data_IF_682069154162
#
_entry.id   IF_682069154162
#
_cell.length_a   1.000
_cell.length_b   1.000
_cell.length_c   1.000
_cell.angle_alpha   90.00
_cell.angle_beta   90.00
_cell.angle_gamma   90.00
#
_symmetry.space_group_name_H-M   'P 1'
#
loop_
_entity.id
_entity.type
_entity.pdbx_description
1 polymer ?
#
# COMPACT_ATOMS: atom_id res chain seq x y z
N UNK A 1 -25.32 -3.69 -14.52
CA UNK A 1 -23.40 -3.81 -15.40
C UNK A 1 -22.89 -4.48 -14.61
N UNK A 2 -22.47 -5.59 -15.34
CA UNK A 2 -21.00 -5.81 -14.76
C UNK A 2 -19.94 -5.24 -14.94
N UNK A 3 -19.52 -4.41 -14.02
CA UNK A 3 -17.20 -3.72 -14.60
C UNK A 3 -17.03 -5.16 -14.68
N UNK A 4 -17.00 -5.54 -15.54
CA UNK A 4 -15.42 -6.80 -16.22
C UNK A 4 -14.30 -6.32 -16.05
N UNK A 5 -13.37 -6.29 -15.39
CA UNK A 5 -12.12 -6.03 -14.94
C UNK A 5 -11.76 -5.66 -13.50
N UNK A 6 -12.89 -4.67 -12.73
CA UNK A 6 -12.80 -4.59 -11.32
C UNK A 6 -12.54 -5.57 -10.22
N UNK A 7 -11.54 -5.68 -9.59
CA UNK A 7 -11.08 -6.38 -8.71
C UNK A 7 -10.58 -5.88 -7.08
N UNK A 8 -10.31 -6.96 -5.87
CA UNK A 8 -9.86 -6.32 -4.68
C UNK A 8 -9.36 -7.59 -4.61
N UNK A 9 -7.77 -6.64 -4.07
CA UNK A 9 -7.09 -7.84 -3.34
C UNK A 9 -6.89 -7.32 -1.53
N UNK A 10 -7.37 -7.98 -0.84
CA UNK A 10 -7.12 -7.40 0.75
C UNK A 10 -5.81 -8.73 1.03
N UNK A 11 -4.43 -8.05 1.59
CA UNK A 11 -3.92 -9.12 1.99
C UNK A 11 -3.89 -9.79 3.23
N UNK A 12 -3.53 -10.72 4.05
CA UNK A 12 -3.19 -11.11 5.26
C UNK A 12 -3.23 -9.79 5.96
N UNK A 13 -3.33 -10.25 7.29
CA UNK A 13 -2.98 -9.09 8.55
C UNK A 13 -1.66 -9.14 8.75
N UNK A 14 -0.69 -8.39 9.02
CA UNK A 14 0.65 -8.23 8.90
C UNK A 14 0.68 -7.70 10.71
N UNK A 15 1.00 -8.51 11.48
CA UNK A 15 1.55 -7.92 13.07
C UNK A 15 2.62 -7.24 13.46
N UNK A 16 2.70 -5.91 13.58
CA UNK A 16 4.28 -5.33 13.95
C UNK A 16 5.02 -6.01 15.09
N UNK A 17 6.05 -6.12 14.71
CA UNK A 17 6.69 -6.45 16.17
C UNK A 17 7.12 -5.48 17.30
N UNK A 18 6.64 -4.35 17.32
CA UNK A 18 6.56 -3.18 17.90
C UNK A 18 5.53 -2.51 17.97
N UNK A 19 4.85 -1.47 18.45
CA UNK A 19 3.86 -0.44 17.89
C UNK A 19 4.30 0.61 16.69
N UNK A 20 3.94 0.17 15.73
CA UNK A 20 4.38 0.96 14.28
C UNK A 20 4.15 2.60 14.93
N UNK A 21 4.93 3.51 14.55
CA UNK A 21 4.49 4.88 14.31
C UNK A 21 4.48 5.13 12.99
N UNK A 22 4.78 4.42 11.94
CA UNK A 22 5.07 4.68 10.43
C UNK A 22 4.51 3.59 9.78
N UNK A 23 4.14 3.46 8.60
CA UNK A 23 3.40 2.53 8.05
C UNK A 23 4.24 3.07 6.43
N UNK A 24 5.54 2.15 5.74
CA UNK A 24 5.72 2.70 4.45
C UNK A 24 5.03 1.45 3.15
N UNK A 25 4.56 1.65 2.02
CA UNK A 25 3.99 0.69 1.29
C UNK A 25 4.86 0.59 -0.15
N UNK A 26 4.90 -0.60 -0.12
CA UNK A 26 6.08 -0.75 -1.53
C UNK A 26 5.01 -1.94 -2.83
N UNK A 27 5.34 -1.50 -3.81
CA UNK A 27 4.54 -2.65 -4.94
C UNK A 27 5.17 -2.50 -6.38
N UNK A 28 5.26 -3.52 -6.96
CA UNK A 28 5.82 -3.95 -7.97
C UNK A 28 4.34 -4.15 -8.92
N UNK A 29 4.52 -3.75 -10.50
CA UNK A 29 3.40 -3.49 -11.47
C UNK A 29 3.95 -3.22 -12.41
N UNK A 30 3.28 -4.25 -13.43
CA UNK A 30 3.85 -4.23 -15.16
C UNK A 30 3.75 -2.93 -15.52
N UNK A 31 2.68 -2.20 -15.47
CA UNK A 31 2.05 -0.77 -16.12
C UNK A 31 2.57 0.06 -15.10
N UNK A 32 3.50 0.49 -14.42
CA UNK A 32 3.52 1.58 -13.36
C UNK A 32 3.34 2.90 -13.40
N UNK A 33 3.56 2.68 -15.08
CA UNK A 33 3.48 4.46 -15.45
C UNK A 33 2.00 4.93 -15.69
N UNK A 34 1.11 3.89 -15.35
CA UNK A 34 -0.97 4.41 -15.59
C UNK A 34 -1.41 4.09 -14.32
N UNK A 35 -0.75 3.87 -13.44
CA UNK A 35 -1.41 4.04 -11.70
C UNK A 35 -2.62 3.29 -12.49
N UNK A 36 -2.58 1.96 -12.48
CA UNK A 36 -3.66 1.46 -12.38
C UNK A 36 -4.26 0.45 -11.30
N UNK A 37 -3.44 0.58 -10.11
CA UNK A 37 -3.75 0.76 -8.52
C UNK A 37 -4.20 1.27 -7.77
N UNK A 38 -5.14 1.50 -7.14
CA UNK A 38 -5.58 1.96 -5.85
C UNK A 38 -5.39 1.26 -5.13
N UNK A 39 -4.32 2.18 -3.47
CA UNK A 39 -4.58 1.23 -2.38
C UNK A 39 -4.61 1.66 -0.96
N UNK A 40 -5.11 1.45 -0.27
CA UNK A 40 -5.65 1.76 0.73
C UNK A 40 -5.24 0.86 2.20
N UNK A 41 -5.12 1.57 3.23
CA UNK A 41 -4.82 1.09 4.25
C UNK A 41 -5.43 0.87 5.61
N UNK A 42 -5.71 0.34 6.72
CA UNK A 42 -5.98 -0.14 8.03
C UNK A 42 -5.13 -0.18 8.80
N UNK A 43 -5.31 0.11 10.03
CA UNK A 43 -4.90 -0.21 11.32
C UNK A 43 -5.63 -0.55 12.95
N UNK A 44 -4.77 -1.53 13.54
CA UNK A 44 -5.66 -1.28 14.70
C UNK A 44 -4.87 -2.24 15.70
N UNK A 45 -5.12 -1.99 17.27
CA UNK A 45 -4.14 -2.77 18.17
C UNK A 45 -4.64 -3.46 18.48
N UNK A 46 -3.98 -4.52 19.46
CA UNK A 46 -4.22 -5.91 19.92
C UNK A 46 -5.84 -5.83 20.70
N UNK A 47 -7.00 -6.79 20.02
CA UNK A 47 -8.06 -6.50 20.99
C UNK A 47 -9.03 -5.46 20.42
N UNK A 48 -8.75 -4.37 19.42
CA UNK A 48 -9.73 -3.62 18.97
C UNK A 48 -9.81 -4.24 17.67
N UNK A 49 -11.20 -3.33 16.80
CA UNK A 49 -11.27 -3.51 15.74
C UNK A 49 -10.47 -2.85 15.08
N UNK A 50 -10.52 -2.73 13.19
CA UNK A 50 -9.85 -2.18 12.61
C UNK A 50 -11.01 -0.81 12.41
N UNK A 51 -9.62 0.15 12.43
CA UNK A 51 -10.08 1.52 11.79
C UNK A 51 -10.84 1.91 10.15
N UNK A 52 -11.03 2.95 9.90
CA UNK A 52 -11.69 2.97 8.15
C UNK A 52 -10.03 2.73 7.72
N UNK A 53 -10.25 1.92 5.98
CA UNK A 53 -9.63 2.37 5.56
C UNK A 53 -9.12 3.31 4.86
N UNK A 54 -7.96 3.85 4.90
CA UNK A 54 -7.36 5.17 4.29
C UNK A 54 -6.34 4.99 2.93
N UNK A 55 -6.63 5.80 2.44
CA UNK A 55 -5.94 5.81 0.86
C UNK A 55 -4.57 5.84 1.02
N UNK A 56 -3.67 5.26 0.56
CA UNK A 56 -2.39 5.44 0.35
C UNK A 56 -1.92 6.24 -0.53
N UNK A 57 -1.06 7.66 -0.02
CA UNK A 57 -1.08 8.63 -0.72
C UNK A 57 0.12 8.47 -1.70
N UNK A 58 0.39 7.88 -3.22
CA UNK A 58 1.56 7.43 -4.29
C UNK A 58 2.52 8.57 -4.08
N UNK A 59 3.50 8.35 -3.69
CA UNK A 59 4.68 9.66 -4.15
C UNK A 59 5.43 9.00 -4.68
N UNK A 60 4.92 9.33 -5.87
CA UNK A 60 5.67 9.74 -7.35
C UNK A 60 7.11 10.45 -6.78
N UNK A 61 7.73 10.47 -6.76
CA UNK A 61 8.64 10.69 -6.87
C UNK A 61 9.33 11.52 -8.30
N UNK A 62 9.46 12.30 -8.96
CA UNK A 62 10.30 12.25 -10.05
C UNK A 62 11.59 11.74 -9.82
N UNK A 63 12.02 10.47 -9.65
CA UNK A 63 13.21 10.22 -10.10
C UNK A 63 13.70 8.97 -10.23
N UNK A 64 13.81 8.13 -11.06
CA UNK A 64 14.81 7.95 -11.90
C UNK A 64 15.10 7.45 -12.86
N UNK A 65 16.20 8.40 -13.63
CA UNK A 65 16.72 8.04 -15.20
C UNK A 65 16.78 6.23 -15.11
N UNK A 66 16.78 5.94 -16.05
CA UNK A 66 17.64 4.66 -16.94
C UNK A 66 16.06 3.42 -16.46
N UNK A 67 15.63 3.24 -17.58
CA UNK A 67 14.98 1.63 -18.09
C UNK A 67 14.84 0.65 -17.04
N UNK A 68 13.60 0.33 -16.65
CA UNK A 68 12.53 -0.89 -15.94
C UNK A 68 12.37 -0.62 -14.77
N UNK A 69 12.26 -0.24 -14.08
CA UNK A 69 11.44 0.45 -12.90
C UNK A 69 10.69 0.22 -12.56
N UNK A 70 9.49 -1.40 -12.68
CA UNK A 70 8.28 -1.66 -12.46
C UNK A 70 7.77 -1.03 -10.68
N UNK A 71 8.51 -0.38 -10.01
CA UNK A 71 8.45 -0.87 -8.58
C UNK A 71 7.98 1.13 -8.42
N UNK A 72 6.47 1.12 -7.53
CA UNK A 72 6.10 2.28 -7.00
C UNK A 72 5.97 1.90 -5.66
N UNK A 73 6.50 3.32 -5.23
CA UNK A 73 6.34 3.64 -3.38
C UNK A 73 4.80 4.31 -3.01
N UNK A 74 4.67 3.88 -2.09
CA UNK A 74 3.42 4.72 -1.35
C UNK A 74 3.97 5.50 -0.04
N UNK A 75 3.74 6.71 0.13
CA UNK A 75 3.74 7.55 1.25
C UNK A 75 4.29 6.71 2.71
N UNK A 76 5.03 7.36 3.64
CA UNK A 76 4.88 6.53 5.26
C UNK A 76 3.82 7.07 5.80
N UNK A 77 2.77 6.37 5.96
CA UNK A 77 1.52 7.02 6.69
C UNK A 77 1.74 6.75 8.00
N UNK A 78 1.58 8.11 8.77
CA UNK A 78 1.78 8.37 10.37
C UNK A 78 0.63 7.25 10.77
N UNK A 79 0.98 6.40 12.29
CA UNK A 79 -0.29 5.34 12.34
C UNK A 79 0.07 5.43 14.24
N UNK A 80 0.31 5.97 14.80
CA UNK A 80 -0.15 6.36 16.02
C UNK A 80 0.08 5.29 17.16
N UNK A 81 1.24 4.34 16.95
CA UNK A 81 1.47 3.36 17.18
C UNK A 81 0.45 2.20 17.51
N UNK A 82 0.45 1.46 16.16
CA UNK A 82 -0.58 0.64 16.02
C UNK A 82 0.22 -1.19 15.69
N UNK A 83 -0.22 -2.20 16.14
CA UNK A 83 0.24 -3.50 15.99
C UNK A 83 -0.27 -4.22 15.19
N UNK A 84 -0.54 -3.92 14.53
CA UNK A 84 -1.75 -4.73 12.91
C UNK A 84 -1.60 -3.38 11.96
N UNK A 85 -1.69 -4.10 10.77
CA UNK A 85 -1.80 -3.51 9.78
C UNK A 85 -2.56 -4.60 8.39
N UNK A 86 -3.08 -3.76 7.46
CA UNK A 86 -4.16 -4.64 6.35
C UNK A 86 -4.07 -3.71 5.03
N UNK A 87 -4.13 -3.85 4.09
CA UNK A 87 -3.98 -3.31 2.66
C UNK A 87 -4.90 -4.12 2.28
N UNK A 88 -5.79 -2.90 1.06
CA UNK A 88 -6.43 -3.38 0.22
C UNK A 88 -6.13 -2.72 -0.79
N UNK A 89 -5.57 -3.60 -1.63
CA UNK A 89 -5.40 -3.19 -3.41
C UNK A 89 -6.72 -3.89 -4.42
N UNK A 90 -7.02 -2.49 -4.80
CA UNK A 90 -8.29 -2.50 -5.50
C UNK A 90 -7.71 -2.13 -7.45
N UNK A 91 -7.89 -3.01 -7.90
CA UNK A 91 -7.62 -3.27 -9.41
C UNK A 91 -8.45 -2.66 -10.13
N UNK A 92 -7.84 -1.57 -11.26
CA UNK A 92 -8.88 -0.73 -11.93
C UNK A 92 -8.19 -1.03 -13.59
N UNK A 93 -8.63 -1.76 -14.21
CA UNK A 93 -8.52 -1.92 -15.76
C UNK A 93 -8.69 -0.87 -16.54
N UNK A 94 -8.17 -0.14 -17.39
CA UNK A 94 -8.13 0.96 -18.31
C UNK A 94 -7.55 0.44 -19.20
N UNK A 95 -8.56 0.61 -20.64
CA UNK A 95 -7.55 0.91 -22.19
C UNK A 95 -7.34 -0.59 -22.72
N UNK A 96 -7.84 -1.65 -22.23
CA UNK A 96 -7.68 -3.11 -22.43
C UNK A 96 -6.29 -3.40 -21.63
N UNK A 97 -5.81 -2.50 -21.00
CA UNK A 97 -4.59 -3.03 -19.74
C UNK A 97 -5.52 -3.65 -18.73
N UNK A 98 -4.97 -4.64 -18.40
CA UNK A 98 -5.16 -5.39 -17.08
C UNK A 98 -4.22 -5.28 -15.77
N UNK A 99 -4.44 -4.17 -15.09
CA UNK A 99 -3.23 -4.40 -13.63
C UNK A 99 -2.64 -5.43 -13.26
N UNK A 100 -1.50 -6.10 -13.00
CA UNK A 100 -0.67 -7.24 -12.42
C UNK A 100 -0.04 -6.93 -11.38
N UNK A 101 -0.27 -6.94 -10.34
CA UNK A 101 0.36 -6.71 -8.89
C UNK A 101 1.55 -8.38 -9.03
N UNK A 102 3.15 -7.82 -8.72
CA UNK A 102 4.01 -8.51 -8.80
C UNK A 102 4.47 -9.02 -7.37
N UNK A 103 4.35 -7.87 -6.88
CA UNK A 103 5.25 -8.18 -5.77
C UNK A 103 4.42 -6.96 -4.67
N UNK A 104 4.25 -6.97 -3.37
CA UNK A 104 3.71 -6.28 -2.56
C UNK A 104 4.03 -6.32 -0.73
N UNK A 105 4.82 -5.01 -0.57
CA UNK A 105 5.97 -4.96 0.63
C UNK A 105 5.33 -3.93 1.78
N UNK A 106 5.18 -4.38 2.54
CA UNK A 106 5.07 -3.71 4.22
C UNK A 106 6.62 -2.94 4.52
N UNK A 107 6.53 -1.56 4.75
CA UNK A 107 7.66 -1.20 5.96
C UNK A 107 6.99 -0.91 7.34
N UNK A 108 7.60 -1.72 7.89
CA UNK A 108 6.89 -1.13 9.55
C UNK A 108 7.91 -0.36 10.43
N UNK A 109 7.87 0.81 11.11
CA UNK A 109 9.33 2.01 11.14
C UNK A 109 8.55 2.74 12.91
N UNK A 110 9.21 2.73 13.62
CA UNK A 110 9.14 3.50 14.76
C UNK A 110 10.07 4.46 14.93
N UNK A 111 9.34 5.65 14.64
CA UNK A 111 10.10 7.02 15.11
C UNK A 111 10.63 7.17 16.26
N UNK A 112 11.97 6.82 16.71
CA UNK A 112 12.69 7.26 18.01
C UNK A 112 12.73 8.91 18.27
N UNK A 113 11.72 9.45 18.80
CA UNK A 113 12.24 11.07 19.23
C UNK A 113 13.36 10.41 20.54
N UNK A 114 14.56 10.71 20.24
CA UNK A 114 15.43 11.25 20.94
C UNK A 114 15.31 12.16 21.75
N UNK A 115 14.97 11.97 23.34
CA UNK A 115 14.62 12.75 23.94
C UNK A 115 15.94 13.27 24.54
#
# INVERSE_FOLDING_TARGET
>A
MNQEGQGNYITPEIKAPFGATHIGLHWREKNANENLLTVFLRTRNDGEEYGKWEKANVELEEVRDDEKNEEIFASLIGVENKNYVQAMVEFVSQNDKNPKLKEFTFTLALDHQIN
#
